data_IF_961528528465
#
_entry.id   IF_961528528465
#
_cell.length_a   1.000
_cell.length_b   1.000
_cell.length_c   1.000
_cell.angle_alpha   90.00
_cell.angle_beta   90.00
_cell.angle_gamma   90.00
#
_symmetry.space_group_name_H-M   'P 1'
#
loop_
_entity.id
_entity.type
_entity.pdbx_description
1 polymer ?
#
# COMPACT_ATOMS: atom_id res chain seq x y z
N UNK A 1 -6.79 -12.49 -7.21
CA UNK A 1 -7.95 -11.50 -6.61
C UNK A 1 -8.84 -12.71 -5.40
N UNK A 2 -9.40 -12.29 -4.16
CA UNK A 2 -9.96 -13.30 -3.19
C UNK A 2 -11.27 -12.99 -3.58
N UNK A 3 -12.54 -14.14 -3.35
CA UNK A 3 -14.04 -13.67 -3.50
C UNK A 3 -15.03 -12.24 -3.19
N UNK A 4 -13.76 -11.78 -2.21
CA UNK A 4 -14.51 -10.64 -1.80
C UNK A 4 -13.65 -9.48 -2.33
N UNK A 5 -12.61 -9.69 -3.36
CA UNK A 5 -12.30 -8.99 -3.91
C UNK A 5 -10.42 -8.04 -3.55
N UNK A 6 -10.20 -8.84 -2.23
CA UNK A 6 -9.03 -8.59 -1.66
C UNK A 6 -8.34 -8.48 -2.11
N UNK A 7 -6.95 -7.93 -2.40
CA UNK A 7 -5.97 -7.80 -2.97
C UNK A 7 -4.74 -8.35 -1.89
N UNK A 8 -4.24 -9.13 -1.88
CA UNK A 8 -2.91 -10.13 -0.52
C UNK A 8 -2.10 -10.46 -1.50
N UNK A 9 -0.86 -9.85 -0.41
CA UNK A 9 0.63 -10.42 -1.10
C UNK A 9 1.33 -11.87 -0.67
N UNK A 10 1.82 -12.35 -1.17
CA UNK A 10 2.45 -13.95 -0.16
C UNK A 10 3.89 -13.51 0.72
N UNK A 11 3.52 -13.70 1.81
CA UNK A 11 4.70 -13.48 3.23
C UNK A 11 6.05 -13.29 2.79
N UNK A 12 6.50 -14.95 1.90
CA UNK A 12 8.03 -14.91 1.41
C UNK A 12 8.59 -13.59 0.78
N UNK A 13 7.49 -13.11 -0.40
CA UNK A 13 8.17 -12.48 -1.11
C UNK A 13 8.23 -10.36 -0.35
N UNK A 14 7.08 -10.54 0.68
CA UNK A 14 7.23 -9.31 0.99
C UNK A 14 8.92 -9.26 1.92
N UNK A 15 9.54 -10.19 2.32
CA UNK A 15 11.01 -10.86 2.75
C UNK A 15 11.72 -10.54 2.24
N UNK A 16 11.87 -10.52 0.71
CA UNK A 16 12.41 -10.82 -0.17
C UNK A 16 12.43 -9.51 -0.85
N UNK A 17 11.47 -8.44 -0.83
CA UNK A 17 11.35 -7.01 -1.21
C UNK A 17 11.73 -6.38 -0.45
N UNK A 18 12.07 -6.51 1.21
CA UNK A 18 12.16 -5.68 1.70
C UNK A 18 14.09 -6.25 1.96
N UNK A 19 14.82 -7.40 1.24
CA UNK A 19 15.76 -7.05 1.42
C UNK A 19 16.43 -8.27 2.40
N UNK A 20 15.22 -9.13 2.95
CA UNK A 20 15.70 -9.96 4.40
C UNK A 20 15.32 -11.67 3.71
N UNK A 21 15.24 -12.88 4.04
CA UNK A 21 14.86 -14.04 3.96
C UNK A 21 13.46 -14.54 3.88
N UNK A 22 13.10 -15.04 3.15
CA UNK A 22 12.05 -15.48 3.08
C UNK A 22 10.67 -15.85 4.04
N UNK A 23 11.88 -16.44 5.32
CA UNK A 23 10.73 -16.10 6.58
C UNK A 23 11.03 -15.47 7.42
N UNK A 24 11.10 -13.77 7.06
CA UNK A 24 11.56 -12.94 7.96
C UNK A 24 10.56 -12.57 8.34
N UNK A 25 9.27 -12.63 7.35
CA UNK A 25 7.79 -11.79 7.95
C UNK A 25 7.43 -12.80 9.43
N UNK A 26 7.53 -14.70 9.22
CA UNK A 26 7.24 -15.01 9.92
C UNK A 26 7.85 -14.72 10.80
N UNK A 27 8.88 -14.94 11.06
CA UNK A 27 9.71 -14.68 12.61
C UNK A 27 9.75 -13.25 13.18
N UNK A 28 8.76 -12.45 12.07
CA UNK A 28 8.61 -11.32 12.97
C UNK A 28 7.48 -10.94 13.51
N UNK A 29 6.61 -12.28 13.01
CA UNK A 29 5.16 -11.76 13.73
C UNK A 29 4.77 -12.76 14.83
N UNK A 30 5.88 -13.82 14.82
CA UNK A 30 5.64 -14.94 15.79
C UNK A 30 5.56 -15.04 17.32
N UNK A 31 6.23 -13.76 17.65
CA UNK A 31 6.52 -13.29 19.20
C UNK A 31 6.37 -11.70 19.55
N UNK A 32 5.61 -11.40 20.38
CA UNK A 32 5.66 -10.03 20.90
C UNK A 32 6.98 -9.14 20.74
N UNK A 33 7.15 -8.19 20.34
CA UNK A 33 8.35 -7.61 20.10
C UNK A 33 8.15 -6.02 19.94
N UNK A 34 9.24 -5.13 20.54
CA UNK A 34 8.70 -3.69 20.32
C UNK A 34 8.05 -3.28 18.52
N UNK A 35 8.83 -4.03 17.75
CA UNK A 35 8.32 -3.75 16.36
C UNK A 35 7.39 -4.47 16.37
N UNK A 36 6.47 -5.62 16.80
CA UNK A 36 4.91 -5.69 16.59
C UNK A 36 4.18 -4.82 17.16
N UNK A 37 4.65 -4.36 18.12
CA UNK A 37 3.77 -3.29 18.92
C UNK A 37 4.14 -1.71 18.24
N UNK A 38 5.03 -1.50 17.90
CA UNK A 38 5.41 -0.46 16.88
C UNK A 38 4.19 -0.38 15.35
N UNK A 39 4.47 -1.76 15.18
CA UNK A 39 3.53 -1.87 13.59
C UNK A 39 1.72 -1.83 14.22
N UNK A 40 1.73 -2.67 15.42
CA UNK A 40 0.23 -2.41 16.08
C UNK A 40 -0.19 -0.78 16.50
N UNK A 41 0.58 -0.12 16.47
CA UNK A 41 0.25 1.74 16.77
C UNK A 41 0.14 1.94 15.61
N UNK A 42 0.42 1.80 14.10
CA UNK A 42 -0.10 1.95 13.04
C UNK A 42 -1.28 1.01 12.49
N UNK A 43 -2.06 0.15 13.14
CA UNK A 43 -3.33 -0.59 13.07
C UNK A 43 -3.18 -1.71 12.21
N UNK A 44 -1.75 -1.88 12.10
CA UNK A 44 -1.26 -3.57 11.40
C UNK A 44 -2.19 -4.52 12.46
N UNK A 45 -3.08 -5.72 11.40
CA UNK A 45 -3.74 -6.61 12.36
C UNK A 45 -2.55 -7.86 12.53
N UNK A 46 -1.51 -7.63 11.54
CA UNK A 46 -0.56 -9.06 10.94
C UNK A 46 -1.24 -10.24 10.48
N UNK A 47 -2.33 -10.28 10.36
CA UNK A 47 -3.15 -11.42 9.92
C UNK A 47 -2.74 -12.23 8.58
N UNK A 48 -2.48 -13.39 8.81
CA UNK A 48 -2.11 -14.04 7.82
C UNK A 48 -3.24 -15.34 7.39
N UNK A 49 -3.37 -15.17 5.91
CA UNK A 49 -4.50 -16.27 5.19
C UNK A 49 -3.79 -17.20 4.44
N UNK A 50 -4.11 -18.37 4.59
CA UNK A 50 -3.79 -18.93 3.37
C UNK A 50 -5.02 -19.14 1.89
N UNK A 51 -4.44 -18.99 0.75
CA UNK A 51 -4.72 -18.92 -0.39
C UNK A 51 -4.53 -19.74 -1.00
N UNK A 52 -4.93 -20.22 -2.59
CA UNK A 52 -4.86 -21.52 -3.35
C UNK A 52 -4.19 -20.52 -4.34
N UNK A 53 -3.24 -20.63 -4.58
CA UNK A 53 -2.47 -20.50 -6.21
C UNK A 53 -3.25 -20.94 -7.38
N UNK A 54 -3.96 -20.36 -7.96
CA UNK A 54 -4.21 -21.00 -9.19
C UNK A 54 -3.35 -20.99 -10.69
N UNK A 55 -2.52 -21.70 -10.96
CA UNK A 55 -1.17 -21.91 -11.68
C UNK A 55 -2.51 -21.83 -13.23
N UNK A 56 -2.01 -20.84 -14.04
CA UNK A 56 -1.98 -20.76 -15.54
C UNK A 56 -1.59 -21.73 -16.15
N UNK A 57 -1.57 -23.12 -16.12
CA UNK A 57 -0.89 -23.90 -17.15
C UNK A 57 -0.84 -25.52 -17.24
N UNK A 58 -1.21 -26.31 -17.71
CA UNK A 58 -1.31 -27.91 -18.29
C UNK A 58 -0.81 -28.44 -17.07
N UNK A 59 0.03 -27.98 -16.49
CA UNK A 59 0.09 -29.00 -14.93
C UNK A 59 -0.86 -28.33 -13.25
N UNK A 60 -1.80 -29.02 -13.80
CA UNK A 60 -3.28 -28.57 -12.65
C UNK A 60 -2.56 -29.72 -11.60
N UNK A 61 -1.51 -30.06 -11.13
CA UNK A 61 -1.26 -31.54 -10.48
C UNK A 61 -1.32 -31.31 -8.91
N UNK A 62 -1.07 -30.01 -8.17
CA UNK A 62 -1.11 -29.65 -6.77
C UNK A 62 -1.64 -28.12 -6.51
N UNK A 63 -2.41 -27.68 -5.99
CA UNK A 63 -2.80 -26.61 -5.96
C UNK A 63 -2.08 -25.74 -4.56
N UNK A 64 -1.20 -25.01 -4.74
CA UNK A 64 -0.27 -24.80 -4.13
C UNK A 64 -0.94 -23.87 -3.10
N UNK A 65 -0.56 -24.05 -1.44
CA UNK A 65 -1.65 -22.72 -0.87
C UNK A 65 -0.15 -22.22 -0.25
N UNK A 66 -0.56 -20.61 -0.23
CA UNK A 66 0.54 -19.81 -0.28
C UNK A 66 -0.22 -19.13 0.80
N UNK A 67 0.61 -18.22 2.13
CA UNK A 67 0.09 -17.80 2.57
C UNK A 67 0.41 -16.04 2.83
N UNK A 68 -0.53 -14.95 3.15
CA UNK A 68 -0.54 -14.15 2.42
C UNK A 68 -1.01 -12.65 3.86
N UNK A 69 -0.80 -12.01 2.96
CA UNK A 69 -1.56 -10.38 4.15
C UNK A 69 -1.64 -9.80 3.27
N UNK A 70 -2.55 -8.75 3.76
CA UNK A 70 -3.42 -7.47 3.21
C UNK A 70 -2.19 -6.59 2.55
N UNK A 71 -2.98 -5.90 1.25
CA UNK A 71 -2.03 -5.00 1.19
C UNK A 71 -1.72 -3.89 2.01
N UNK A 72 -2.92 -3.17 3.27
CA UNK A 72 -2.84 -2.52 3.76
C UNK A 72 -1.39 -2.89 4.97
N UNK A 73 -1.54 -3.82 5.19
CA UNK A 73 -0.43 -4.48 5.75
C UNK A 73 1.11 -4.26 5.60
N UNK A 74 0.63 -4.86 4.15
CA UNK A 74 2.19 -4.78 3.69
C UNK A 74 2.86 -3.26 3.32
N UNK A 75 1.84 -2.68 3.36
CA UNK A 75 2.27 -0.91 2.96
C UNK A 75 3.00 -0.38 4.58
N UNK A 76 1.74 -0.70 5.77
CA UNK A 76 2.22 -0.52 6.73
C UNK A 76 3.85 -1.11 7.63
N UNK A 77 4.15 -1.73 6.67
CA UNK A 77 5.84 -3.01 6.99
C UNK A 77 6.29 -2.32 6.15
N UNK A 78 6.35 -2.04 4.95
CA UNK A 78 7.43 -1.18 4.04
C UNK A 78 7.28 0.24 4.97
N UNK A 79 6.70 1.15 5.52
CA UNK A 79 6.15 2.49 6.27
C UNK A 79 7.26 2.20 7.10
N UNK A 80 7.16 1.21 7.80
CA UNK A 80 7.91 0.83 9.42
C UNK A 80 9.18 0.91 8.75
N UNK A 81 9.33 -0.01 8.30
CA UNK A 81 10.96 -0.57 7.68
C UNK A 81 11.49 0.73 7.27
N UNK A 82 10.98 1.63 6.10
CA UNK A 82 11.67 2.70 5.62
C UNK A 82 11.76 3.98 6.94
N UNK A 83 10.86 4.26 7.62
CA UNK A 83 11.22 5.20 8.61
C UNK A 83 11.98 4.64 9.72
N UNK A 84 11.56 3.65 10.58
CA UNK A 84 12.19 3.50 11.68
C UNK A 84 13.28 2.41 11.76
N UNK A 85 13.58 1.95 10.67
CA UNK A 85 14.71 0.73 10.40
C UNK A 85 15.69 1.46 9.34
N UNK A 86 15.31 2.60 8.72
CA UNK A 86 15.89 3.21 7.56
C UNK A 86 16.35 2.54 6.37
N UNK A 87 15.60 1.41 5.87
CA UNK A 87 15.74 0.28 5.12
C UNK A 87 15.90 1.02 4.00
N UNK A 88 17.06 1.08 2.98
CA UNK A 88 16.98 1.54 1.35
C UNK A 88 16.00 1.15 0.42
N UNK A 89 16.03 -0.27 0.89
CA UNK A 89 14.99 -0.95 -0.27
C UNK A 89 13.80 -0.46 0.15
N UNK A 90 12.93 -0.69 1.38
CA UNK A 90 11.73 -0.13 1.61
C UNK A 90 11.61 1.32 0.84
N UNK A 91 12.68 2.12 1.66
CA UNK A 91 12.52 3.84 0.93
C UNK A 91 12.30 3.54 -0.57
N UNK A 92 12.95 2.69 -1.29
CA UNK A 92 12.59 2.68 -3.32
C UNK A 92 11.21 2.30 -3.47
N UNK A 93 11.02 0.93 -2.34
CA UNK A 93 10.10 0.34 -2.75
C UNK A 93 8.77 1.70 -2.63
N UNK A 94 8.83 2.37 -1.66
CA UNK A 94 7.73 3.32 -1.70
C UNK A 94 8.08 4.59 -2.57
N UNK A 95 8.78 4.96 -2.99
CA UNK A 95 9.40 6.02 -4.23
C UNK A 95 8.61 5.68 -5.21
N UNK A 96 9.11 4.48 -5.42
CA UNK A 96 8.04 3.38 -7.15
C UNK A 96 6.95 3.55 -6.77
N UNK A 97 6.44 3.22 -5.33
CA UNK A 97 4.92 3.02 -5.17
C UNK A 97 4.07 4.26 -5.69
N UNK A 98 4.46 5.58 -4.93
CA UNK A 98 4.49 7.06 -5.07
C UNK A 98 4.24 7.16 -6.60
N UNK A 99 5.46 6.86 -7.27
CA UNK A 99 5.35 7.44 -8.31
C UNK A 99 4.86 6.64 -9.20
N UNK A 100 4.18 5.54 -9.67
CA UNK A 100 3.65 5.02 -10.19
C UNK A 100 2.11 5.13 -9.64
N UNK A 101 1.96 5.70 -8.80
CA UNK A 101 0.54 5.98 -8.22
C UNK A 101 0.19 7.44 -8.56
N UNK A 102 0.97 8.04 -8.51
CA UNK A 102 0.98 9.62 -9.15
C UNK A 102 0.36 9.71 -10.31
N UNK A 103 1.33 9.10 -11.32
CA UNK A 103 1.00 8.71 -12.44
C UNK A 103 -0.26 8.27 -12.78
N UNK A 104 -0.49 7.45 -12.17
CA UNK A 104 -2.17 7.27 -12.37
C UNK A 104 -3.45 7.84 -12.36
N UNK A 105 -2.85 8.23 -10.93
CA UNK A 105 -4.05 9.95 -10.21
C UNK A 105 -3.77 10.72 -11.36
N UNK A 106 -2.45 10.84 -12.07
CA UNK A 106 -2.82 12.44 -13.14
C UNK A 106 -4.10 11.64 -14.41
N UNK A 107 -3.45 10.36 -14.57
CA UNK A 107 -4.00 10.04 -15.86
C UNK A 107 -5.45 9.51 -15.79
N UNK A 108 -5.80 9.33 -14.43
CA UNK A 108 -7.05 8.90 -14.45
C UNK A 108 -8.01 10.83 -14.29
N UNK A 109 -7.21 11.78 -13.37
CA UNK A 109 -7.61 13.10 -13.79
C UNK A 109 -7.70 13.50 -15.01
N UNK A 110 -6.85 13.14 -15.42
CA UNK A 110 -6.67 14.29 -17.34
C UNK A 110 -7.77 13.64 -18.03
N UNK A 111 -8.48 11.59 -17.80
CA UNK A 111 -9.70 11.27 -18.09
C UNK A 111 -11.17 11.72 -17.74
N UNK A 112 -11.19 12.77 -16.53
CA UNK A 112 -12.25 12.92 -16.27
C UNK A 112 -12.38 12.11 -15.23
N UNK A 113 -11.98 10.93 -14.35
CA UNK A 113 -12.20 9.97 -13.97
C UNK A 113 -12.21 10.27 -12.19
N UNK A 114 -13.04 10.18 -11.41
CA UNK A 114 -13.08 10.43 -9.87
C UNK A 114 -12.04 10.33 -9.41
N UNK A 115 -11.49 11.02 -8.30
CA UNK A 115 -9.94 10.78 -7.73
C UNK A 115 -10.20 10.48 -6.11
N UNK A 116 -11.79 10.70 -5.82
CA UNK A 116 -11.81 10.41 -4.60
C UNK A 116 -11.76 9.51 -3.28
N UNK A 117 -10.75 8.50 -4.14
CA UNK A 117 -10.08 7.64 -3.74
C UNK A 117 -9.18 7.38 -2.38
N UNK A 118 -8.72 8.43 -3.19
CA UNK A 118 -7.46 8.78 -2.27
C UNK A 118 -8.03 9.30 -1.11
N UNK A 119 -8.83 10.54 -1.20
CA UNK A 119 -9.32 10.74 0.17
C UNK A 119 -9.43 9.54 1.74
N UNK A 120 -9.94 8.68 0.77
CA UNK A 120 -10.43 7.13 1.51
C UNK A 120 -9.11 6.83 2.08
N UNK A 121 -7.73 6.64 1.25
CA UNK A 121 -6.74 6.94 1.91
C UNK A 121 -6.16 7.56 2.71
N UNK A 122 -5.86 8.94 2.73
CA UNK A 122 -5.35 9.73 3.66
C UNK A 122 -5.99 9.89 4.96
N UNK A 123 -7.53 9.59 4.88
CA UNK A 123 -7.98 9.53 6.37
C UNK A 123 -7.53 8.62 6.89
N UNK A 124 -7.33 7.30 6.16
CA UNK A 124 -6.29 6.12 6.67
C UNK A 124 -4.81 6.24 7.07
N UNK A 125 -4.24 6.93 6.81
CA UNK A 125 -3.23 6.75 7.10
C UNK A 125 -2.70 8.70 7.72
N UNK A 126 -3.15 9.28 8.01
CA UNK A 126 -2.83 11.16 8.23
C UNK A 126 -3.36 11.14 9.92
N UNK A 127 -4.24 10.52 10.66
CA UNK A 127 -4.97 10.97 11.49
C UNK A 127 -5.71 11.83 11.54
N UNK A 128 -6.07 12.57 9.92
CA UNK A 128 -6.19 13.69 9.85
C UNK A 128 -8.00 13.14 10.18
N UNK A 129 -8.56 14.59 10.83
CA UNK A 129 -10.13 14.69 10.68
C UNK A 129 -10.53 15.25 9.29
N UNK A 130 -11.58 14.56 8.85
CA UNK A 130 -12.16 14.80 7.51
C UNK A 130 -11.92 16.78 7.16
N UNK A 131 -12.07 17.53 8.26
CA UNK A 131 -12.23 18.85 8.58
C UNK A 131 -10.43 19.37 7.97
N UNK A 132 -9.74 18.88 8.45
CA UNK A 132 -8.28 19.15 8.07
C UNK A 132 -7.69 18.46 6.61
N UNK A 133 -8.44 17.83 6.55
CA UNK A 133 -8.33 17.31 4.88
C UNK A 133 -8.49 17.98 3.84
N UNK A 134 -10.36 18.37 4.01
CA UNK A 134 -10.54 19.19 3.24
C UNK A 134 -10.43 20.22 2.78
N UNK A 135 -9.33 21.17 4.19
CA UNK A 135 -8.91 22.20 4.47
C UNK A 135 -8.24 22.09 2.88
N UNK A 136 -6.92 21.02 3.25
CA UNK A 136 -5.87 21.14 2.43
C UNK A 136 -6.27 20.59 1.09
N UNK A 137 -7.46 19.94 0.58
CA UNK A 137 -7.97 19.51 -0.79
C UNK A 137 -8.31 20.95 -1.55
N UNK A 138 -8.88 22.10 -0.52
CA UNK A 138 -9.61 23.18 -1.08
C UNK A 138 -8.43 24.02 -1.25
N UNK A 139 -7.00 24.17 -0.51
CA UNK A 139 -5.83 24.97 -0.95
C UNK A 139 -5.25 24.33 -2.54
N UNK A 140 -5.17 23.08 -2.42
CA UNK A 140 -4.44 22.19 -3.66
C UNK A 140 -5.16 22.96 -5.02
N UNK A 141 -6.54 22.91 -5.08
CA UNK A 141 -7.54 23.23 -5.84
C UNK A 141 -7.52 24.73 -6.10
N UNK A 142 -7.47 25.74 -5.31
CA UNK A 142 -6.69 26.56 -6.06
C UNK A 142 -5.83 26.81 -6.49
N UNK A 143 -4.52 26.43 -5.86
CA UNK A 143 -3.06 26.54 -5.98
C UNK A 143 -3.71 25.87 -7.01
N UNK A 144 -3.97 24.85 -7.81
CA UNK A 144 -4.21 24.54 -9.31
C UNK A 144 -5.07 24.97 -10.25
N UNK A 145 -5.67 25.45 -9.70
CA UNK A 145 -6.91 26.72 -10.61
C UNK A 145 -5.67 28.00 -10.63
N UNK A 146 -4.95 28.14 -9.95
CA UNK A 146 -3.56 29.17 -10.27
C UNK A 146 -2.55 28.90 -11.20
N UNK A 147 -2.30 27.74 -10.82
CA UNK A 147 -1.35 27.08 -12.04
C UNK A 147 -1.88 27.02 -13.62
N UNK A 148 -2.92 26.89 -13.90
CA UNK A 148 -3.71 26.80 -14.95
C UNK A 148 -4.89 27.54 -15.36
N UNK A 149 -4.26 29.29 -15.30
CA UNK A 149 -5.81 30.38 -15.53
C UNK A 149 -6.12 30.29 -16.92
N UNK A 150 -7.74 29.55 -16.84
CA UNK A 150 -8.36 29.61 -18.26
C UNK A 150 -7.84 28.76 -18.96
N UNK A 151 -8.57 27.93 -19.37
CA UNK A 151 -9.26 27.13 -20.70
C UNK A 151 -8.62 26.77 -21.99
N UNK A 152 -7.41 26.47 -21.67
CA UNK A 152 -7.22 25.32 -23.06
C UNK A 152 -7.36 24.44 -22.37
N UNK A 153 -7.57 23.27 -23.07
CA UNK A 153 -8.05 21.80 -23.07
C UNK A 153 -7.22 21.51 -24.07
N UNK A 154 -6.26 20.46 -24.25
CA UNK A 154 -5.61 19.99 -25.25
C UNK A 154 -6.35 19.32 -26.79
#
# INVERSE_FOLDING_TARGET
MLPDGEKRLGVENVGVALGYSKGFFFQRTKRESKTLQALRSMNFSGEQIWVEVVRLGEDRRESLRAKTISLRDFIKLVTYEAISKRNKKAIILLAAFAETGIDRVLDDAFKGRSVDFILEKIVHYSKWTYEELEQVLVENREDLRALYPWGSPP
#
